data_IF_039244834036
#
_entry.id   IF_039244834036
#
_cell.length_a   1.000
_cell.length_b   1.000
_cell.length_c   1.000
_cell.angle_alpha   90.00
_cell.angle_beta   90.00
_cell.angle_gamma   90.00
#
_symmetry.space_group_name_H-M   'P 1'
#
loop_
_entity.id
_entity.type
_entity.pdbx_description
1 polymer ?
#
# COMPACT_ATOMS: atom_id res chain seq x y z
N UNK A 1 17.55 2.37 -23.82
CA UNK A 1 16.98 3.36 -24.42
C UNK A 1 15.58 2.23 -24.51
N UNK A 2 14.29 2.21 -23.53
CA UNK A 2 13.35 1.46 -23.87
C UNK A 2 12.07 2.03 -22.43
N UNK A 3 12.57 2.87 -21.90
CA UNK A 3 11.49 3.41 -20.56
C UNK A 3 10.59 3.85 -20.80
N UNK A 4 10.19 4.46 -21.90
CA UNK A 4 9.07 5.36 -22.55
C UNK A 4 8.38 4.85 -22.70
N UNK A 5 7.80 3.46 -22.96
CA UNK A 5 6.55 2.86 -23.70
C UNK A 5 5.66 2.55 -22.46
N UNK A 6 5.89 2.31 -21.15
CA UNK A 6 4.42 2.12 -19.87
C UNK A 6 4.54 3.75 -19.12
N UNK A 7 5.24 4.48 -19.89
CA UNK A 7 4.85 5.76 -18.84
C UNK A 7 3.33 6.29 -19.50
N UNK A 8 2.29 7.22 -18.74
CA UNK A 8 1.26 7.91 -19.09
C UNK A 8 1.40 9.03 -18.89
N UNK A 9 1.51 9.97 -19.61
CA UNK A 9 1.48 11.62 -19.11
C UNK A 9 -0.21 12.04 -18.62
N UNK A 10 -0.06 12.40 -17.43
CA UNK A 10 -1.94 13.08 -17.29
C UNK A 10 -2.25 13.93 -17.75
N UNK A 11 -1.22 14.69 -18.56
CA UNK A 11 -1.41 16.06 -19.36
C UNK A 11 -2.27 15.78 -20.88
N UNK A 12 -2.22 14.59 -21.37
CA UNK A 12 -2.75 14.17 -22.55
C UNK A 12 -3.89 13.28 -22.06
N UNK A 13 -4.55 13.65 -20.47
CA UNK A 13 -5.71 12.53 -20.41
C UNK A 13 -6.75 12.49 -21.44
N UNK A 14 -7.07 11.68 -22.00
CA UNK A 14 -8.28 10.98 -22.57
C UNK A 14 -9.08 9.62 -22.18
N UNK A 15 -10.32 9.16 -22.08
CA UNK A 15 -10.47 7.92 -21.61
C UNK A 15 -9.96 6.83 -22.53
N UNK A 16 -10.06 7.57 -24.26
CA UNK A 16 -9.74 6.35 -25.37
C UNK A 16 -8.06 6.28 -25.45
N UNK A 17 -7.22 7.33 -24.73
CA UNK A 17 -5.74 7.02 -25.18
C UNK A 17 -5.43 6.55 -23.78
N UNK A 18 -6.30 6.37 -22.80
CA UNK A 18 -6.03 5.74 -21.29
C UNK A 18 -6.83 4.57 -21.54
N UNK A 19 -7.40 4.44 -22.02
CA UNK A 19 -8.15 2.96 -22.02
C UNK A 19 -7.08 1.90 -22.96
N UNK A 20 -6.50 2.55 -23.89
CA UNK A 20 -5.54 1.90 -25.23
C UNK A 20 -4.94 1.76 -24.53
N UNK A 21 -3.89 2.27 -23.61
CA UNK A 21 -2.56 2.60 -22.83
C UNK A 21 -2.79 1.31 -21.36
N UNK A 22 -4.15 1.11 -20.77
CA UNK A 22 -4.17 -0.13 -19.86
C UNK A 22 -4.06 -1.11 -20.50
N UNK A 23 -5.38 -1.26 -21.83
CA UNK A 23 -5.28 -2.65 -22.27
C UNK A 23 -3.95 -3.02 -23.40
N UNK A 24 -3.05 -2.63 -23.48
CA UNK A 24 -1.65 -2.29 -23.94
C UNK A 24 -0.81 -3.18 -22.14
N UNK A 25 -1.10 -2.65 -21.05
CA UNK A 25 -0.25 -2.73 -19.91
C UNK A 25 -1.04 -4.42 -19.39
N UNK A 26 -1.81 -4.12 -19.33
CA UNK A 26 -2.87 -6.01 -19.16
C UNK A 26 -3.04 -7.23 -19.94
N UNK A 27 -2.05 -6.89 -21.14
CA UNK A 27 -1.51 -8.13 -22.10
C UNK A 27 -0.51 -8.01 -21.55
N UNK A 28 0.55 -7.33 -21.14
CA UNK A 28 1.72 -7.60 -20.95
C UNK A 28 2.25 -8.65 -19.35
N UNK A 29 1.25 -9.09 -19.24
CA UNK A 29 0.68 -10.11 -18.13
C UNK A 29 1.32 -11.72 -18.54
N UNK A 30 2.39 -11.42 -17.25
CA UNK A 30 3.80 -12.86 -17.22
C UNK A 30 3.26 -13.93 -16.58
N UNK A 31 2.08 -14.88 -17.09
CA UNK A 31 1.75 -16.06 -16.98
C UNK A 31 2.93 -16.54 -15.82
N UNK A 32 4.03 -17.17 -17.00
CA UNK A 32 5.07 -17.94 -16.52
C UNK A 32 5.71 -17.44 -15.44
N UNK A 33 5.82 -15.84 -15.15
CA UNK A 33 6.40 -15.58 -14.01
C UNK A 33 5.05 -15.51 -13.01
N UNK A 34 3.87 -15.62 -12.52
CA UNK A 34 3.37 -16.22 -11.61
C UNK A 34 3.17 -17.47 -11.28
N UNK A 35 3.55 -18.32 -12.25
CA UNK A 35 3.94 -20.10 -12.06
C UNK A 35 4.82 -19.93 -11.27
N UNK A 36 6.25 -19.59 -12.12
CA UNK A 36 7.50 -19.53 -10.83
C UNK A 36 7.07 -18.24 -9.55
N UNK A 37 6.92 -18.01 -9.80
CA UNK A 37 6.13 -17.13 -8.27
C UNK A 37 5.42 -18.08 -7.05
N UNK A 38 4.54 -18.97 -7.64
CA UNK A 38 3.64 -19.80 -7.32
C UNK A 38 4.67 -21.16 -6.92
N UNK A 39 5.37 -21.52 -7.80
CA UNK A 39 6.71 -22.86 -7.14
C UNK A 39 7.31 -22.21 -6.31
N UNK A 40 8.12 -20.77 -5.72
CA UNK A 40 9.15 -20.54 -5.61
C UNK A 40 8.47 -20.42 -4.05
N UNK A 41 6.71 -20.10 -3.54
CA UNK A 41 5.86 -19.82 -2.29
C UNK A 41 5.80 -21.14 -2.08
N UNK A 42 5.47 -22.42 -2.92
CA UNK A 42 5.15 -23.89 -2.33
C UNK A 42 6.57 -24.04 -1.86
N UNK A 43 7.65 -23.77 -2.27
CA UNK A 43 8.99 -24.26 -1.56
C UNK A 43 9.46 -23.34 -0.09
N UNK A 44 8.60 -22.10 -0.18
CA UNK A 44 9.01 -20.74 0.76
C UNK A 44 8.16 -21.42 1.81
N UNK A 45 6.62 -21.90 1.96
CA UNK A 45 6.12 -22.42 2.80
C UNK A 45 6.63 -23.81 3.74
N UNK A 46 7.21 -24.45 3.03
CA UNK A 46 7.89 -25.65 3.84
C UNK A 46 9.19 -25.39 4.79
N UNK A 47 9.08 -24.14 4.86
CA UNK A 47 10.44 -23.41 5.79
C UNK A 47 9.74 -22.70 7.41
N UNK A 48 10.33 -23.44 7.89
CA UNK A 48 10.29 -23.46 9.26
C UNK A 48 10.45 -21.92 9.64
N UNK A 49 9.77 -20.90 9.88
CA UNK A 49 10.28 -19.42 10.74
C UNK A 49 10.93 -19.67 11.90
N UNK A 50 12.35 -18.61 12.24
CA UNK A 50 13.16 -18.94 13.56
C UNK A 50 11.75 -17.96 14.26
N UNK A 51 11.25 -17.32 14.20
CA UNK A 51 10.27 -16.23 14.89
C UNK A 51 8.75 -16.75 14.47
N UNK A 52 7.92 -17.35 15.15
CA UNK A 52 6.83 -17.47 15.17
C UNK A 52 5.92 -16.12 15.50
N UNK A 53 4.78 -15.80 14.07
CA UNK A 53 4.43 -14.56 14.95
C UNK A 53 2.78 -15.21 15.36
N UNK A 54 2.01 -14.29 16.23
CA UNK A 54 0.68 -15.28 16.97
C UNK A 54 -0.10 -13.79 16.46
N UNK A 55 -1.38 -14.10 16.61
CA UNK A 55 -3.22 -13.10 16.00
C UNK A 55 -3.05 -13.28 18.07
N UNK A 56 -3.22 -12.06 17.87
CA UNK A 56 -3.83 -11.19 19.56
C UNK A 56 -4.77 -10.36 19.08
N UNK A 57 -5.67 -9.69 19.97
CA UNK A 57 -6.52 -9.26 20.26
C UNK A 57 -6.41 -8.15 21.20
N UNK A 58 -6.87 -6.90 20.92
CA UNK A 58 -6.84 -6.14 21.87
C UNK A 58 -5.91 -5.49 22.36
N UNK A 59 -4.21 -5.65 21.47
CA UNK A 59 -2.98 -5.17 21.39
C UNK A 59 -2.74 -3.57 20.78
N UNK A 60 -2.59 -2.69 21.19
CA UNK A 60 -2.31 -1.02 20.37
C UNK A 60 -1.04 -0.62 21.02
N UNK A 61 0.09 -0.37 20.47
CA UNK A 61 0.98 0.03 20.88
C UNK A 61 0.86 1.76 20.60
N UNK A 62 0.25 2.10 19.33
CA UNK A 62 -0.22 3.27 18.70
C UNK A 62 -1.58 3.70 19.61
N UNK A 63 -1.75 5.32 20.15
CA UNK A 63 -2.44 5.70 20.45
C UNK A 63 -2.97 6.59 19.50
N UNK A 64 -4.21 6.93 18.97
CA UNK A 64 -5.10 7.70 18.38
C UNK A 64 -4.60 9.16 18.61
N UNK A 65 -4.12 9.98 17.96
CA UNK A 65 -3.67 11.37 17.87
C UNK A 65 -5.12 12.22 16.95
N UNK A 66 -5.31 11.90 15.88
CA UNK A 66 -6.53 12.62 15.29
C UNK A 66 -6.98 11.54 14.13
N UNK A 67 -8.12 11.77 14.11
CA UNK A 67 -9.11 11.38 12.74
C UNK A 67 -9.88 12.63 11.76
N UNK A 68 -10.20 11.56 10.80
CA UNK A 68 -10.95 12.28 9.68
C UNK A 68 -12.07 10.90 9.05
N UNK A 69 -12.78 11.87 8.76
CA UNK A 69 -14.12 10.99 7.97
C UNK A 69 -14.06 11.87 6.86
N UNK A 70 -15.43 11.34 5.94
CA UNK A 70 -15.16 11.86 4.10
C UNK A 70 -16.19 13.35 4.99
N UNK A 71 -16.98 13.60 5.85
CA UNK A 71 -17.88 14.50 6.07
C UNK A 71 -16.77 15.40 6.65
N UNK A 72 -15.56 14.93 7.09
CA UNK A 72 -14.64 16.56 7.03
C UNK A 72 -13.60 16.98 6.05
N UNK A 73 -14.05 16.53 5.00
CA UNK A 73 -13.27 16.93 3.72
C UNK A 73 -14.26 18.07 2.79
N UNK A 74 -13.94 19.19 2.93
CA UNK A 74 -14.28 19.83 1.48
C UNK A 74 -13.19 20.06 0.22
N UNK A 75 -14.23 19.42 -0.93
CA UNK A 75 -13.71 18.99 -1.69
C UNK A 75 -14.45 19.37 -3.15
N UNK A 76 -13.50 20.08 -4.29
CA UNK A 76 -14.11 20.56 -5.58
C UNK A 76 -13.50 19.66 -6.50
N UNK A 77 -14.78 19.68 -7.21
CA UNK A 77 -13.90 19.00 -8.89
C UNK A 77 -13.49 20.45 -9.93
N UNK A 78 -13.10 20.04 -10.66
CA UNK A 78 -11.96 21.17 -11.49
C UNK A 78 -13.03 22.04 -11.83
N UNK A 79 -14.34 21.78 -12.31
CA UNK A 79 -15.68 22.44 -12.46
C UNK A 79 -16.04 23.35 -11.64
N UNK A 80 -15.74 23.14 -9.77
CA UNK A 80 -16.25 24.20 -9.01
C UNK A 80 -17.30 23.62 -8.21
N UNK A 81 -17.86 21.78 -8.63
CA UNK A 81 -18.62 21.20 -8.31
C UNK A 81 -18.31 20.93 -6.77
N UNK A 82 -18.87 20.57 -5.56
CA UNK A 82 -19.03 20.36 -4.33
C UNK A 82 -19.09 18.95 -4.70
N UNK A 83 -17.98 17.73 -4.24
CA UNK A 83 -17.93 16.63 -4.85
C UNK A 83 -18.49 15.88 -2.87
N UNK A 84 -19.83 15.21 -2.76
CA UNK A 84 -19.89 14.70 -1.47
C UNK A 84 -18.87 13.75 -1.35
N UNK A 85 -18.45 13.86 -0.28
CA UNK A 85 -17.29 12.64 0.07
C UNK A 85 -18.12 11.66 1.49
N UNK A 86 -18.00 10.36 0.99
CA UNK A 86 -18.37 9.49 2.25
C UNK A 86 -17.26 8.75 3.00
N UNK A 87 -16.33 8.35 2.47
CA UNK A 87 -15.33 7.86 2.61
C UNK A 87 -13.73 8.92 3.04
N UNK A 88 -12.98 8.41 3.66
CA UNK A 88 -11.31 9.20 3.68
C UNK A 88 -10.75 8.30 4.49
N UNK A 89 -10.06 7.73 3.88
CA UNK A 89 -9.17 6.40 4.77
C UNK A 89 -7.82 5.96 3.57
N UNK A 90 -7.53 4.91 4.45
CA UNK A 90 -6.00 4.41 3.93
C UNK A 90 -4.98 5.36 3.33
N UNK A 91 -4.92 6.64 4.00
CA UNK A 91 -3.99 7.86 3.71
C UNK A 91 -2.58 7.63 3.81
N UNK A 92 -1.38 8.38 3.39
CA UNK A 92 -0.21 8.22 3.38
C UNK A 92 0.00 9.78 3.49
N UNK A 93 0.57 10.08 4.91
CA UNK A 93 1.57 11.14 5.75
C UNK A 93 2.92 11.18 4.80
N UNK A 94 2.76 12.57 4.74
CA UNK A 94 4.48 12.49 4.17
C UNK A 94 4.59 14.81 5.42
N UNK A 95 5.66 14.61 6.15
CA UNK A 95 6.18 15.55 7.24
C UNK A 95 7.06 16.29 6.29
N UNK A 96 7.14 18.04 6.25
CA UNK A 96 8.66 18.00 6.02
C UNK A 96 8.49 19.49 6.82
N UNK A 97 9.17 19.22 7.70
CA UNK A 97 9.36 20.18 8.54
C UNK A 97 7.48 20.57 9.48
N UNK A 98 7.38 21.72 10.02
CA UNK A 98 5.42 21.49 10.66
C UNK A 98 4.64 21.34 9.41
N UNK A 99 5.10 21.34 8.08
CA UNK A 99 4.21 21.50 6.76
C UNK A 99 3.84 19.19 6.85
N UNK A 100 2.14 19.19 6.84
CA UNK A 100 1.98 18.18 6.93
C UNK A 100 1.05 17.78 5.16
N UNK A 101 1.67 16.93 4.42
CA UNK A 101 0.79 16.76 3.03
C UNK A 101 0.22 15.41 3.51
N UNK A 102 -1.15 14.93 3.26
CA UNK A 102 -1.95 13.91 3.34
C UNK A 102 -2.81 13.50 1.94
N UNK A 103 -1.92 12.74 1.55
CA UNK A 103 -2.89 11.99 0.28
C UNK A 103 -3.92 10.81 1.12
N UNK A 104 -5.08 11.00 0.27
CA UNK A 104 -6.06 10.73 0.94
C UNK A 104 -6.99 9.69 0.02
N UNK A 105 -7.31 8.04 0.32
CA UNK A 105 -8.02 7.59 -0.71
C UNK A 105 -9.47 7.77 -0.21
N UNK A 106 -10.23 9.10 -1.12
CA UNK A 106 -11.41 9.13 -1.20
C UNK A 106 -12.38 8.66 -1.67
N UNK A 107 -13.82 8.79 -1.89
CA UNK A 107 -15.13 8.23 -2.22
C UNK A 107 -16.13 8.80 -1.87
N UNK A 108 -17.24 8.74 -2.86
CA UNK A 108 -18.52 9.78 -2.68
C UNK A 108 -19.38 8.70 -2.40
N UNK A 109 -19.20 7.24 -2.99
CA UNK A 109 -20.46 6.16 -2.71
C UNK A 109 -19.35 5.45 -1.24
N UNK A 110 -20.36 4.96 -0.77
CA UNK A 110 -19.78 4.35 0.70
C UNK A 110 -19.16 2.97 0.59
N UNK A 111 -18.51 2.75 1.04
CA UNK A 111 -17.32 1.24 1.04
C UNK A 111 -18.70 0.06 0.81
N UNK A 112 -18.68 -0.49 -0.50
CA UNK A 112 -19.62 -1.49 -0.87
C UNK A 112 -18.63 -2.71 -0.42
N UNK A 113 -18.72 -3.54 0.62
CA UNK A 113 -17.78 -5.03 0.82
C UNK A 113 -18.42 -5.85 -0.81
N UNK A 114 -19.15 -6.05 -1.59
CA UNK A 114 -19.09 -6.72 -2.58
C UNK A 114 -18.31 -6.08 -3.56
N UNK A 115 -17.49 -6.31 -4.35
CA UNK A 115 -17.16 -5.78 -5.41
C UNK A 115 -18.25 -5.39 -6.82
N UNK A 116 -18.72 -3.89 -6.34
CA UNK A 116 -18.85 -3.23 -7.13
C UNK A 116 -18.46 -2.54 -7.89
N UNK A 117 -18.63 -2.95 -8.94
CA UNK A 117 -17.54 -1.78 -10.00
C UNK A 117 -17.67 -0.39 -10.18
N UNK A 118 -19.13 -0.32 -9.78
CA UNK A 118 -19.11 1.62 -9.42
C UNK A 118 -18.88 2.26 -8.13
N UNK A 119 -18.18 1.56 -7.02
CA UNK A 119 -17.40 1.79 -6.20
C UNK A 119 -16.26 2.48 -6.97
N UNK A 120 -16.27 3.79 -6.90
CA UNK A 120 -15.01 4.33 -7.45
C UNK A 120 -13.95 5.00 -6.37
N UNK A 121 -12.56 5.04 -6.16
CA UNK A 121 -11.85 5.88 -4.93
C UNK A 121 -10.89 6.26 -5.93
N UNK A 122 -10.71 7.49 -5.32
CA UNK A 122 -9.84 8.14 -6.08
C UNK A 122 -8.50 9.21 -5.00
N UNK A 123 -7.37 9.70 -5.79
CA UNK A 123 -6.39 10.18 -4.32
C UNK A 123 -6.54 11.67 -4.54
N UNK A 124 -7.40 12.10 -3.56
CA UNK A 124 -7.13 13.87 -2.64
C UNK A 124 -5.88 14.01 -2.09
N UNK A 125 -5.61 15.28 -2.18
CA UNK A 125 -4.46 15.52 -1.69
C UNK A 125 -4.94 16.97 -0.88
N UNK A 126 -4.56 16.93 0.83
CA UNK A 126 -4.45 17.89 1.57
C UNK A 126 -3.45 17.96 2.12
N UNK A 127 -3.31 19.46 2.72
CA UNK A 127 -2.08 20.09 3.92
C UNK A 127 -2.46 20.67 5.05
N UNK A 128 -2.22 20.39 5.58
CA UNK A 128 -2.03 20.90 7.28
C UNK A 128 -0.71 21.13 7.85
N UNK A 129 -0.48 21.20 9.52
CA UNK A 129 0.06 21.32 9.75
C UNK A 129 0.49 20.24 11.32
N UNK A 130 1.69 20.13 11.83
CA UNK A 130 1.86 18.88 12.43
C UNK A 130 1.21 19.33 14.09
N UNK A 131 1.10 20.40 14.55
CA UNK A 131 -0.03 21.19 15.11
C UNK A 131 -0.93 20.71 15.44
N UNK A 132 -1.66 21.24 14.20
CA UNK A 132 -2.97 20.44 13.96
C UNK A 132 -3.87 19.34 13.54
N UNK A 133 -2.52 18.40 13.84
CA UNK A 133 -2.89 16.64 13.84
C UNK A 133 -3.39 15.94 15.65
N UNK A 134 -4.74 16.61 15.60
CA UNK A 134 -5.26 16.47 17.27
C UNK A 134 -6.95 16.16 17.34
N UNK A 135 -7.31 15.23 17.84
CA UNK A 135 -8.53 15.60 17.91
C UNK A 135 -9.34 15.26 16.34
N UNK A 136 -10.68 15.31 15.78
CA UNK A 136 -11.34 15.61 14.50
C UNK A 136 -10.56 16.68 13.66
N UNK A 137 -9.98 16.33 12.95
CA UNK A 137 -9.68 17.27 11.60
C UNK A 137 -10.56 17.61 10.30
N UNK A 138 -10.67 19.08 9.70
CA UNK A 138 -11.22 19.36 9.03
C UNK A 138 -10.22 19.78 7.67
N UNK A 139 -10.81 19.58 6.84
CA UNK A 139 -9.27 20.05 5.77
C UNK A 139 -10.15 19.83 4.60
N UNK A 140 -9.13 20.84 3.74
CA UNK A 140 -9.82 20.69 2.41
C UNK A 140 -9.04 20.23 1.07
N UNK A 141 -9.40 19.84 0.66
CA UNK A 141 -8.57 18.85 -0.17
C UNK A 141 -8.86 18.75 -1.67
N UNK A 142 -7.92 18.89 -2.46
CA UNK A 142 -7.58 18.87 -4.10
C UNK A 142 -7.45 17.13 -4.82
N UNK A 143 -8.34 16.73 -5.78
CA UNK A 143 -8.03 15.59 -6.70
C UNK A 143 -6.92 15.58 -7.13
N UNK A 144 -6.03 14.66 -7.15
CA UNK A 144 -4.31 14.82 -8.03
C UNK A 144 -4.64 13.35 -8.12
N UNK A 145 -5.56 12.41 -8.51
CA UNK A 145 -5.54 11.18 -9.28
C UNK A 145 -6.93 10.42 -9.08
N UNK A 146 -7.22 10.85 -10.16
CA UNK A 146 -8.78 10.23 -10.70
C UNK A 146 -8.52 8.58 -11.02
N UNK A 147 -9.61 8.04 -10.68
CA UNK A 147 -10.20 7.06 -11.78
C UNK A 147 -10.85 7.63 -13.06
N UNK A 148 -9.90 7.28 -14.17
CA UNK A 148 -9.98 8.05 -15.62
C UNK A 148 -10.84 6.41 -16.15
N UNK A 149 -10.91 5.31 -15.70
CA UNK A 149 -11.95 4.51 -16.80
C UNK A 149 -13.29 4.79 -15.42
N UNK A 150 -14.58 3.86 -15.65
CA UNK A 150 -15.55 3.49 -15.09
C UNK A 150 -15.17 2.61 -14.22
N UNK A 151 -14.53 1.65 -14.85
CA UNK A 151 -14.19 0.33 -13.82
C UNK A 151 -12.78 0.27 -13.07
N UNK A 152 -12.67 1.67 -12.88
CA UNK A 152 -11.00 1.73 -11.96
C UNK A 152 -11.44 2.25 -10.83
N UNK A 153 -10.03 1.99 -10.00
CA UNK A 153 -10.03 2.66 -8.97
C UNK A 153 -8.80 2.76 -8.75
N UNK A 154 -8.54 4.05 -7.60
CA UNK A 154 -7.12 4.48 -7.42
C UNK A 154 -7.10 4.00 -5.74
N UNK A 155 -6.38 3.56 -5.26
CA UNK A 155 -6.45 3.26 -3.80
C UNK A 155 -4.68 3.14 -2.98
N UNK A 156 -5.13 3.50 -1.72
CA UNK A 156 -3.80 3.48 -0.92
C UNK A 156 -2.51 4.04 -1.29
N UNK A 157 -2.63 5.45 -0.96
CA UNK A 157 -1.31 5.96 -1.80
C UNK A 157 0.01 5.97 -0.65
N UNK A 158 1.32 5.88 -0.94
CA UNK A 158 2.09 5.27 -0.52
C UNK A 158 3.77 6.54 -1.22
N UNK A 159 4.52 6.89 -0.53
CA UNK A 159 5.55 7.49 -0.63
C UNK A 159 6.96 6.71 -0.33
N UNK A 160 8.03 7.23 -1.16
CA UNK A 160 9.55 6.19 -0.95
C UNK A 160 9.65 6.79 -0.20
N UNK A 161 9.92 6.52 0.81
CA UNK A 161 10.89 6.77 2.00
C UNK A 161 12.32 7.72 1.80
N UNK A 162 12.94 7.28 0.85
CA UNK A 162 14.09 7.79 0.25
C UNK A 162 13.84 8.93 -0.42
N UNK A 163 12.97 8.80 -1.45
CA UNK A 163 12.79 10.14 -2.47
C UNK A 163 11.38 10.06 -2.33
N UNK A 164 11.14 11.27 -1.50
CA UNK A 164 9.35 11.81 -1.06
C UNK A 164 9.01 12.37 -2.34
N UNK A 165 9.74 12.49 -3.39
CA UNK A 165 8.82 12.94 -4.82
C UNK A 165 8.18 11.87 -5.44
N UNK A 166 8.03 10.29 -5.31
CA UNK A 166 7.68 9.35 -5.75
C UNK A 166 6.49 8.91 -4.70
N UNK A 167 5.37 9.54 -5.52
CA UNK A 167 3.94 8.86 -5.09
C UNK A 167 3.76 7.22 -5.82
N UNK A 168 3.69 6.33 -4.89
CA UNK A 168 3.07 4.99 -4.97
C UNK A 168 1.45 4.84 -4.87
N UNK A 169 0.98 4.09 -6.06
CA UNK A 169 -0.25 3.81 -5.43
C UNK A 169 -0.85 2.47 -5.94
N UNK A 170 -2.11 1.85 -5.47
CA UNK A 170 -2.77 0.88 -6.22
C UNK A 170 -3.93 1.40 -7.56
N UNK A 171 -3.86 0.83 -8.19
CA UNK A 171 -5.16 0.76 -9.44
C UNK A 171 -5.31 -0.75 -9.63
N UNK A 172 -6.58 -0.59 -9.49
CA UNK A 172 -7.67 -2.33 -9.35
C UNK A 172 -8.37 -1.70 -10.73
N UNK A 173 -8.35 -2.49 -11.94
CA UNK A 173 -9.29 -2.70 -12.91
C UNK A 173 -9.92 -3.59 -13.01
N UNK A 174 -11.39 -3.68 -13.32
CA UNK A 174 -12.57 -4.86 -13.36
C UNK A 174 -13.00 -4.54 -14.91
N UNK A 175 -13.01 -5.72 -15.47
CA UNK A 175 -13.03 -5.45 -17.05
C UNK A 175 -14.35 -6.69 -17.05
N UNK A 176 -15.37 -6.06 -18.15
CA UNK A 176 -16.27 -6.61 -18.67
C UNK A 176 -16.15 -7.88 -19.13
N UNK A 177 -15.12 -7.59 -20.05
CA UNK A 177 -14.61 -8.93 -20.82
C UNK A 177 -13.31 -9.49 -20.47
N UNK A 178 -13.15 -10.53 -20.30
CA UNK A 178 -11.86 -11.36 -19.52
C UNK A 178 -10.41 -10.64 -20.96
N UNK A 179 -9.62 -10.15 -20.01
CA UNK A 179 -8.09 -9.97 -20.93
C UNK A 179 -7.45 -10.84 -20.22
N UNK A 180 -6.82 -11.28 -21.71
CA UNK A 180 -5.96 -12.60 -20.24
C UNK A 180 -6.88 -14.15 -20.47
N UNK A 181 -7.77 -14.03 -19.74
CA UNK A 181 -8.19 -15.21 -19.35
C UNK A 181 -8.57 -14.11 -17.53
N UNK A 182 -8.57 -13.06 -17.54
CA UNK A 182 -8.36 -12.23 -16.24
C UNK A 182 -9.79 -11.51 -16.18
N UNK A 183 -10.33 -11.23 -15.39
CA UNK A 183 -11.56 -10.29 -15.42
C UNK A 183 -11.21 -9.07 -14.89
N UNK A 184 -10.03 -9.10 -13.95
CA UNK A 184 -9.95 -8.36 -12.93
C UNK A 184 -7.92 -8.01 -13.08
N UNK A 185 -7.69 -7.08 -12.54
CA UNK A 185 -6.09 -6.32 -12.32
C UNK A 185 -5.92 -5.65 -11.02
N UNK A 186 -4.94 -6.07 -10.53
CA UNK A 186 -4.74 -4.71 -8.99
C UNK A 186 -3.10 -4.85 -9.37
N UNK A 187 -2.96 -3.53 -9.71
CA UNK A 187 -1.43 -3.25 -10.47
C UNK A 187 -0.94 -1.92 -9.31
N UNK A 188 0.12 -2.03 -9.17
CA UNK A 188 0.69 -1.30 -8.72
C UNK A 188 1.49 0.27 -9.30
N UNK A 189 1.55 1.22 -9.40
CA UNK A 189 2.02 2.55 -10.15
C UNK A 189 2.72 3.35 -9.18
N UNK A 190 3.54 4.09 -9.54
CA UNK A 190 4.41 5.00 -9.64
C UNK A 190 4.09 6.23 -9.93
N UNK A 191 4.06 7.50 -9.52
CA UNK A 191 4.27 8.69 -9.83
C UNK A 191 5.33 9.57 -9.33
N UNK A 192 6.12 10.63 -10.41
CA UNK A 192 6.43 11.30 -10.32
C UNK A 192 5.70 12.77 -9.90
N UNK A 193 5.56 13.44 -8.40
CA UNK A 193 5.12 14.56 -8.12
C UNK A 193 5.90 15.45 -7.76
N UNK A 194 5.20 17.25 -8.09
CA UNK A 194 5.78 17.99 -8.36
C UNK A 194 5.94 19.10 -6.60
N UNK A 195 6.54 19.92 -6.82
CA UNK A 195 6.46 20.04 -5.21
C UNK A 195 5.80 20.97 -4.19
N UNK A 196 4.52 21.07 -5.29
CA UNK A 196 3.02 20.73 -4.82
C UNK A 196 2.40 19.40 -4.24
N UNK A 197 3.08 18.68 -4.52
CA UNK A 197 2.90 16.97 -4.51
C UNK A 197 1.51 16.83 -5.62
N UNK A 198 1.85 17.21 -7.24
CA UNK A 198 0.65 17.25 -8.15
C UNK A 198 1.63 16.24 -8.98
N UNK A 199 0.97 14.94 -9.48
CA UNK A 199 1.36 14.08 -10.24
C UNK A 199 1.43 14.36 -11.62
N UNK A 200 2.58 14.44 -12.65
CA UNK A 200 2.65 14.61 -14.09
C UNK A 200 2.44 13.60 -14.92
N UNK A 201 2.60 12.05 -14.07
CA UNK A 201 2.43 10.83 -15.21
C UNK A 201 2.23 9.98 -14.24
N UNK A 202 2.26 8.54 -14.77
CA UNK A 202 1.90 7.44 -13.98
C UNK A 202 2.36 6.59 -15.11
N UNK A 203 3.52 5.48 -14.23
CA UNK A 203 4.16 4.26 -14.76
C UNK A 203 3.91 2.84 -13.80
N UNK A 204 3.53 1.69 -14.28
CA UNK A 204 3.12 0.99 -13.58
C UNK A 204 4.42 0.15 -12.81
N UNK A 205 4.43 -0.10 -11.60
CA UNK A 205 5.60 -1.21 -11.05
C UNK A 205 5.65 -2.62 -11.83
N UNK A 206 6.75 -2.76 -12.50
CA UNK A 206 6.96 -3.78 -13.77
C UNK A 206 8.09 -5.10 -12.82
N UNK A 207 7.76 -6.28 -13.78
CA UNK A 207 8.73 -7.51 -12.76
C UNK A 207 9.65 -7.18 -14.47
N UNK A 208 10.48 -7.62 -14.15
CA UNK A 208 12.17 -7.59 -15.44
C UNK A 208 12.17 -9.42 -15.17
N UNK A 209 12.18 -9.94 -15.86
CA UNK A 209 12.72 -11.48 -16.18
C UNK A 209 14.17 -11.62 -16.90
N UNK A 210 14.64 -12.63 -16.98
CA UNK A 210 16.06 -12.97 -17.06
C UNK A 210 16.00 -13.19 -18.51
N UNK A 211 14.74 -12.95 -19.30
CA UNK A 211 15.35 -13.10 -20.80
C UNK A 211 15.05 -10.86 -20.75
N UNK A 212 15.33 -10.39 -19.97
CA UNK A 212 14.48 -9.28 -19.75
C UNK A 212 13.89 -8.22 -20.18
N UNK A 213 12.71 -9.16 -20.32
CA UNK A 213 11.33 -8.97 -20.65
C UNK A 213 10.36 -8.31 -19.30
N UNK A 214 9.88 -6.97 -19.41
CA UNK A 214 8.99 -5.66 -18.87
C UNK A 214 7.84 -7.03 -19.28
N UNK A 215 7.43 -7.48 -17.83
CA UNK A 215 5.53 -7.89 -17.55
C UNK A 215 5.08 -7.26 -15.84
N UNK A 216 3.50 -7.70 -16.26
CA UNK A 216 3.39 -7.25 -14.91
C UNK A 216 2.83 -9.03 -14.65
N UNK A 217 2.30 -9.06 -13.37
CA UNK A 217 1.17 -10.07 -12.76
C UNK A 217 -0.05 -9.72 -12.65
N UNK A 218 -0.68 -10.47 -12.02
CA UNK A 218 -2.63 -10.20 -11.76
C UNK A 218 -2.94 -8.99 -10.79
N UNK A 219 -2.24 -9.66 -9.78
CA UNK A 219 -2.28 -8.50 -8.30
C UNK A 219 -1.14 -8.61 -7.43
N UNK A 220 -0.50 -7.48 -7.49
CA UNK A 220 0.90 -7.33 -6.64
C UNK A 220 0.29 -5.92 -5.89
N UNK A 221 -1.18 -5.62 -5.53
CA UNK A 221 -1.17 -4.70 -4.65
C UNK A 221 -0.03 -4.67 -3.11
N UNK A 222 -0.21 -3.63 -2.25
CA UNK A 222 1.16 -3.64 -1.42
C UNK A 222 2.44 -3.64 -2.24
N UNK A 223 2.53 -3.20 -3.10
CA UNK A 223 4.19 -2.88 -3.29
C UNK A 223 4.61 -1.72 -3.76
N UNK A 224 5.81 -0.88 -2.57
CA UNK A 224 6.44 0.16 -2.58
C UNK A 224 7.73 -0.04 -2.24
N UNK A 225 8.48 0.97 -2.49
CA UNK A 225 10.17 0.55 -2.00
C UNK A 225 9.82 0.55 -0.56
N UNK A 226 11.51 -0.25 -0.74
CA UNK A 226 11.94 -0.32 0.81
C UNK A 226 12.50 0.56 0.90
N UNK A 227 13.72 1.04 -0.37
CA UNK A 227 14.77 1.91 -0.65
C UNK A 227 15.13 2.52 -1.68
N UNK A 228 16.36 3.18 -2.20
CA UNK A 228 16.83 3.17 -4.04
C UNK A 228 16.69 1.76 -4.76
N UNK A 229 17.45 0.78 -3.84
CA UNK A 229 17.89 -0.22 -4.48
C UNK A 229 16.61 -1.66 -4.10
N UNK A 230 15.97 -1.78 -3.35
CA UNK A 230 15.09 -2.74 -2.98
C UNK A 230 13.26 -2.51 -3.19
N UNK A 231 12.71 -3.09 -3.56
CA UNK A 231 11.36 -2.86 -3.46
C UNK A 231 10.45 -3.69 -2.59
N UNK A 232 9.52 -3.72 -1.83
CA UNK A 232 8.72 -4.66 -1.07
C UNK A 232 7.86 -4.79 -1.61
N UNK A 233 7.45 -5.75 -2.34
CA UNK A 233 6.09 -6.54 -3.36
C UNK A 233 5.31 -7.53 -3.01
N UNK A 234 4.48 -7.70 -2.64
CA UNK A 234 3.44 -8.67 -2.26
C UNK A 234 2.29 -9.45 -3.56
N UNK A 235 3.11 -10.55 -4.23
CA UNK A 235 2.47 -11.08 -5.48
C UNK A 235 1.11 -11.84 -4.85
N UNK A 236 0.32 -11.91 -5.01
CA UNK A 236 -1.27 -12.63 -4.90
C UNK A 236 -1.15 -13.80 -6.21
N UNK A 237 -0.81 -15.06 -5.43
CA UNK A 237 -1.39 -16.10 -6.37
C UNK A 237 -2.66 -16.51 -6.51
N UNK A 238 -3.37 -16.30 -7.18
CA UNK A 238 -4.77 -16.47 -7.29
C UNK A 238 -5.03 -18.22 -7.02
N UNK A 239 -4.32 -19.04 -7.59
CA UNK A 239 -4.47 -20.61 -8.02
C UNK A 239 -3.79 -20.90 -6.43
N UNK A 240 -3.27 -20.34 -5.38
CA UNK A 240 -2.66 -20.83 -4.78
C UNK A 240 -3.67 -20.17 -3.62
N UNK A 241 -4.65 -19.03 -3.51
CA UNK A 241 -5.56 -18.06 -2.90
C UNK A 241 -4.37 -17.61 -2.08
N UNK A 242 -3.55 -17.25 -1.74
CA UNK A 242 -2.09 -16.43 -0.71
C UNK A 242 -1.43 -15.49 -2.09
N UNK A 243 -1.24 -14.15 -1.00
CA UNK A 243 -0.69 -13.13 -0.67
C UNK A 243 0.88 -13.25 0.10
N UNK A 244 1.94 -12.87 -0.38
CA UNK A 244 3.32 -13.01 0.60
C UNK A 244 4.06 -12.17 0.55
N UNK A 245 4.49 -11.52 1.56
CA UNK A 245 5.52 -10.18 0.91
C UNK A 245 7.20 -10.78 0.80
N UNK A 246 7.62 -10.37 0.21
CA UNK A 246 8.54 -10.39 -0.37
C UNK A 246 9.48 -9.26 -0.98
N UNK A 247 10.57 -8.92 -0.49
CA UNK A 247 11.61 -8.06 -1.20
C UNK A 247 12.44 -8.41 -2.07
N UNK A 248 12.61 -7.37 -3.33
CA UNK A 248 13.48 -7.76 -4.33
C UNK A 248 14.20 -6.63 -4.95
N UNK A 249 15.20 -6.74 -5.77
CA UNK A 249 16.28 -5.70 -6.19
C UNK A 249 15.29 -5.10 -7.03
N UNK A 250 15.88 -3.51 -6.95
CA UNK A 250 14.57 -2.70 -8.02
C UNK A 250 15.86 -2.16 -9.17
N UNK A 251 15.03 -1.19 -10.00
CA UNK A 251 15.55 -0.20 -11.03
C UNK A 251 14.36 0.84 -10.69
N UNK A 252 14.25 1.57 -10.45
CA UNK A 252 13.26 2.61 -10.20
C UNK A 252 11.69 1.76 -9.67
N UNK A 253 11.07 1.63 -10.80
CA UNK A 253 9.90 1.02 -10.52
C UNK A 253 10.34 -0.25 -11.18
N UNK A 254 10.71 -1.03 -11.62
CA UNK A 254 10.99 -2.17 -12.15
C UNK A 254 11.72 -3.33 -11.25
N UNK A 255 11.43 -4.35 -10.92
CA UNK A 255 11.71 -5.28 -9.80
C UNK A 255 12.28 -6.35 -10.61
N UNK A 256 13.51 -7.10 -10.25
CA UNK A 256 14.27 -7.84 -10.55
C UNK A 256 13.72 -9.51 -10.33
N UNK A 257 12.66 -10.03 -11.05
CA UNK A 257 12.16 -11.61 -10.81
C UNK A 257 12.81 -12.57 -9.62
N UNK A 258 13.70 -12.57 -10.58
CA UNK A 258 15.23 -13.78 -10.03
C UNK A 258 15.62 -13.41 -8.43
N UNK A 259 15.37 -12.10 -8.67
CA UNK A 259 16.49 -11.20 -7.15
C UNK A 259 15.38 -11.24 -6.21
N UNK A 260 13.85 -11.72 -6.21
CA UNK A 260 12.96 -11.77 -5.29
C UNK A 260 13.18 -12.64 -4.11
N UNK A 261 13.46 -12.24 -2.88
CA UNK A 261 12.96 -13.14 -1.69
C UNK A 261 12.08 -12.66 -0.78
N UNK A 262 11.52 -14.24 -0.65
CA UNK A 262 10.65 -14.12 0.92
C UNK A 262 11.46 -14.59 2.15
N UNK A 263 10.83 -14.31 3.25
CA UNK A 263 11.26 -14.83 4.53
C UNK A 263 10.36 -15.35 5.15
N UNK A 264 10.51 -16.72 5.72
CA UNK A 264 9.73 -17.71 6.27
C UNK A 264 8.78 -16.91 7.55
N UNK A 265 9.22 -16.06 8.11
CA UNK A 265 8.72 -14.76 9.30
C UNK A 265 8.03 -14.21 8.59
N UNK A 266 7.73 -13.50 7.13
CA UNK A 266 6.61 -12.91 7.24
C UNK A 266 5.80 -13.54 5.72
N UNK A 267 5.57 -15.30 5.76
CA UNK A 267 4.78 -15.67 5.08
C UNK A 267 3.53 -15.80 6.44
N UNK A 268 2.30 -16.09 5.53
CA UNK A 268 1.51 -16.29 6.06
C UNK A 268 1.16 -17.83 7.13
N UNK A 269 0.97 -17.53 8.32
CA UNK A 269 0.82 -18.96 9.12
C UNK A 269 -0.22 -19.59 8.59
N UNK A 270 -0.64 -21.02 9.41
CA UNK A 270 -1.83 -21.39 9.23
C UNK A 270 -3.32 -20.73 9.93
N UNK A 271 -3.29 -19.92 10.51
CA UNK A 271 -4.52 -18.98 10.70
C UNK A 271 -4.68 -17.89 9.90
N UNK A 272 -3.67 -18.08 9.34
CA UNK A 272 -3.50 -16.54 8.16
C UNK A 272 -3.85 -16.52 6.95
N UNK A 273 -4.63 -15.94 6.09
CA UNK A 273 -4.72 -16.05 5.01
C UNK A 273 -3.81 -15.44 4.00
N UNK A 274 -3.01 -14.30 4.55
CA UNK A 274 -2.30 -13.62 3.52
C UNK A 274 -1.32 -12.51 4.40
N UNK A 275 -0.52 -12.06 3.71
CA UNK A 275 0.79 -10.88 4.60
C UNK A 275 0.70 -10.23 3.72
N UNK A 276 0.52 -8.69 4.10
CA UNK A 276 0.98 -7.56 2.72
C UNK A 276 1.76 -6.34 3.52
N UNK A 277 3.12 -5.88 2.81
CA UNK A 277 3.06 -4.45 3.40
C UNK A 277 2.62 -3.48 3.36
N UNK A 278 2.60 -2.30 4.57
CA UNK A 278 1.87 -1.34 4.77
C UNK A 278 2.16 -0.07 4.42
N UNK A 279 3.83 0.09 4.92
CA UNK A 279 4.59 1.21 4.29
C UNK A 279 5.93 0.61 5.20
N UNK A 280 6.99 1.81 4.69
CA UNK A 280 8.47 1.72 5.15
C UNK A 280 8.92 2.62 5.64
N UNK A 281 9.07 3.26 7.07
CA UNK A 281 10.09 3.97 7.50
C UNK A 281 11.81 3.61 7.54
N UNK A 282 12.33 4.69 7.33
CA UNK A 282 14.06 4.69 7.36
C UNK A 282 14.26 5.34 8.78
N UNK A 283 14.85 4.20 9.80
CA UNK A 283 15.36 4.34 10.54
C UNK A 283 17.19 4.52 10.76
N UNK A 284 17.95 4.19 10.13
CA UNK A 284 19.19 4.53 9.76
C UNK A 284 19.75 4.83 8.66
N UNK A 285 20.77 4.94 8.23
CA UNK A 285 21.47 4.44 6.78
C UNK A 285 21.24 2.97 6.21
N UNK A 286 21.16 1.84 7.53
CA UNK A 286 21.25 0.37 6.94
C UNK A 286 20.05 -0.24 7.45
N UNK A 287 19.13 -0.05 7.97
CA UNK A 287 17.56 -0.09 8.63
C UNK A 287 16.73 0.60 8.31
N UNK A 288 15.46 -0.22 8.15
CA UNK A 288 14.42 -0.24 7.55
C UNK A 288 13.07 -0.45 8.73
N UNK A 289 12.18 0.17 9.00
CA UNK A 289 11.16 -0.60 9.54
C UNK A 289 10.15 -0.44 8.71
N UNK A 290 9.46 -1.95 8.63
CA UNK A 290 8.41 -2.12 7.59
C UNK A 290 7.50 -2.51 8.41
N UNK A 291 6.43 -1.32 8.35
CA UNK A 291 5.00 -1.84 9.18
C UNK A 291 4.42 -2.94 7.85
N UNK A 292 3.59 -4.06 8.13
CA UNK A 292 2.94 -4.56 7.66
C UNK A 292 1.98 -5.32 8.19
N UNK A 293 0.98 -5.97 7.34
CA UNK A 293 -0.35 -6.92 7.93
C UNK A 293 -0.40 -7.98 7.83
N UNK A 294 -1.29 -8.67 8.36
CA UNK A 294 -1.47 -10.18 8.60
C UNK A 294 -2.98 -10.02 8.13
N UNK A 295 -3.60 -11.40 7.75
CA UNK A 295 -5.59 -11.35 7.65
C UNK A 295 -5.37 -12.44 8.04
N UNK A 296 -6.73 -12.50 9.59
CA UNK A 296 -6.66 -14.08 10.09
C UNK A 296 -7.93 -14.86 8.59
N UNK A 297 -6.78 -16.20 8.78
CA UNK A 297 -8.16 -17.06 8.19
C UNK A 297 -9.12 -17.09 7.62
N UNK A 298 -10.25 -16.83 8.55
CA UNK A 298 -11.54 -17.32 8.62
C UNK A 298 -12.58 -16.46 8.66
N UNK A 299 -12.37 -15.35 9.53
CA UNK A 299 -13.08 -13.98 9.60
C UNK A 299 -12.70 -12.60 8.69
N UNK A 300 -10.47 -12.79 8.86
CA UNK A 300 -10.09 -11.97 7.65
C UNK A 300 -10.06 -10.12 8.58
N UNK A 301 -9.79 -10.87 9.50
CA UNK A 301 -9.44 -9.87 11.16
C UNK A 301 -7.66 -9.14 10.68
N UNK A 302 -7.52 -7.64 10.71
CA UNK A 302 -6.37 -7.07 10.39
C UNK A 302 -5.55 -7.19 11.53
N UNK A 303 -4.67 -7.69 11.17
CA UNK A 303 -3.28 -7.62 12.58
C UNK A 303 -1.86 -6.90 12.06
N UNK A 304 -1.56 -5.68 12.77
CA UNK A 304 -0.26 -5.00 12.01
C UNK A 304 0.63 -5.53 12.80
N UNK A 305 1.98 -5.81 12.30
CA UNK A 305 3.05 -5.99 12.78
C UNK A 305 4.62 -5.02 12.44
N UNK A 306 5.58 -5.10 12.87
CA UNK A 306 6.52 -5.03 12.31
C UNK A 306 7.89 -5.58 12.26
N UNK A 307 8.76 -5.49 10.88
CA UNK A 307 10.02 -6.26 10.66
C UNK A 307 11.10 -5.01 10.43
N UNK A 308 12.25 -5.80 11.27
CA UNK A 308 13.64 -4.83 10.31
C UNK A 308 13.96 -4.92 9.54
N UNK A 309 14.78 -4.52 8.44
CA UNK A 309 15.19 -4.93 7.01
C UNK A 309 16.79 -4.15 7.14
N UNK A 310 17.68 -4.34 6.87
CA UNK A 310 18.73 -4.19 5.99
C UNK A 310 18.81 -3.08 5.01
N UNK A 311 19.58 -2.07 4.47
CA UNK A 311 19.74 -1.55 3.45
C UNK A 311 19.79 -2.22 2.08
N UNK A 312 20.25 -3.72 2.33
CA UNK A 312 20.35 -4.95 1.27
C UNK A 312 18.80 -5.79 1.17
N UNK A 313 18.49 -5.32 1.86
CA UNK A 313 16.66 -5.96 2.20
C UNK A 313 16.86 -7.42 2.94
N UNK A 314 17.72 -7.64 3.89
CA UNK A 314 17.68 -8.51 4.58
C UNK A 314 17.07 -8.63 5.90
N UNK A 315 15.78 -9.12 6.15
CA UNK A 315 15.49 -9.89 7.24
C UNK A 315 16.25 -9.59 8.49
N UNK A 316 16.19 -8.85 9.10
CA UNK A 316 16.87 -8.30 10.77
C UNK A 316 15.93 -9.23 11.84
N UNK A 317 14.50 -8.94 11.89
CA UNK A 317 14.08 -9.08 13.10
C UNK A 317 12.11 -8.68 12.98
N UNK A 318 11.63 -9.85 13.51
CA UNK A 318 10.17 -9.53 13.52
C UNK A 318 8.84 -9.23 14.73
N UNK A 319 8.55 -8.22 14.71
CA UNK A 319 7.86 -8.64 15.91
C UNK A 319 6.93 -9.80 16.29
N UNK A 320 6.73 -10.64 17.42
CA UNK A 320 6.19 -12.00 17.26
C UNK A 320 5.01 -11.50 17.57
N UNK A 321 4.16 -10.25 17.98
CA UNK A 321 2.55 -10.04 18.09
C UNK A 321 2.64 -8.74 17.30
N UNK A 322 1.17 -8.53 17.30
CA UNK A 322 0.67 -7.55 16.78
C UNK A 322 1.17 -6.14 17.38
N UNK A 323 1.19 -5.05 16.13
CA UNK A 323 1.69 -3.89 17.38
C UNK A 323 0.40 -2.87 17.43
N UNK A 324 -0.54 -3.30 16.42
CA UNK A 324 -1.78 -2.95 16.12
C UNK A 324 -2.76 -3.71 16.15
N UNK A 325 -3.90 -4.01 16.94
CA UNK A 325 -5.04 -5.16 16.76
C UNK A 325 -6.83 -4.73 16.67
N UNK A 326 -7.25 -5.06 15.88
CA UNK A 326 -8.74 -4.94 16.04
C UNK A 326 -9.10 -4.89 17.65
N UNK A 327 -10.26 -3.72 17.69
CA UNK A 327 -10.80 -4.01 18.76
C UNK A 327 -12.61 -4.28 18.74
N UNK A 328 -12.90 -4.98 19.35
CA UNK A 328 -14.20 -6.00 18.96
C UNK A 328 -15.41 -4.57 19.69
N UNK A 329 -15.12 -3.69 20.01
CA UNK A 329 -16.48 -2.37 20.42
C UNK A 329 -15.57 -1.44 18.58
N UNK A 330 -14.94 -1.39 18.42
CA UNK A 330 -14.96 -0.52 17.21
C UNK A 330 -15.15 -0.77 15.83
N UNK A 331 -16.01 -1.80 15.38
CA UNK A 331 -16.61 -2.69 14.05
C UNK A 331 -17.96 -1.73 13.53
N UNK A 332 -17.35 -0.64 12.83
CA UNK A 332 -18.79 0.45 12.43
C UNK A 332 -18.27 0.50 11.01
N UNK A 333 -17.58 0.08 10.14
CA UNK A 333 -17.69 0.50 8.61
C UNK A 333 -17.36 -0.70 7.88
N UNK A 334 -17.31 -0.30 6.48
CA UNK A 334 -17.36 -1.34 5.40
C UNK A 334 -16.77 -2.37 5.30
N UNK A 335 -15.76 -2.43 6.12
CA UNK A 335 -14.88 -3.40 6.20
C UNK A 335 -14.25 -3.65 7.70
N UNK A 336 -15.02 -4.17 8.35
CA UNK A 336 -15.05 -4.03 10.03
C UNK A 336 -13.63 -5.32 10.59
N UNK A 337 -13.41 -4.33 11.49
CA UNK A 337 -12.01 -5.17 12.29
C UNK A 337 -10.73 -4.73 11.54
N UNK A 338 -11.17 -3.98 10.64
CA UNK A 338 -9.42 -3.55 10.08
C UNK A 338 -9.11 -1.96 10.32
N UNK A 339 -7.67 -2.26 10.52
CA UNK A 339 -7.02 -0.88 10.84
C UNK A 339 -6.29 -0.85 9.67
N UNK A 340 -5.69 -0.34 8.62
CA UNK A 340 -4.83 -0.34 7.54
C UNK A 340 -3.99 0.52 7.65
N UNK A 341 -2.46 0.51 7.67
CA UNK A 341 -1.62 1.35 7.65
C UNK A 341 -1.02 1.78 6.13
N UNK A 342 -0.94 3.03 5.80
CA UNK A 342 -0.62 3.50 4.38
C UNK A 342 0.73 4.23 4.38
N UNK A 343 0.59 4.73 5.43
CA UNK A 343 1.93 6.06 5.42
C UNK A 343 2.61 6.40 7.09
N UNK A 344 3.50 6.65 6.94
CA UNK A 344 4.52 6.77 8.19
C UNK A 344 5.69 7.69 8.16
N UNK A 345 6.21 8.44 9.47
CA UNK A 345 7.12 9.24 9.40
C UNK A 345 7.88 9.24 10.73
N UNK A 346 9.21 9.26 10.99
CA UNK A 346 9.33 9.32 11.85
C UNK A 346 10.31 10.89 12.09
N UNK A 347 9.31 11.27 13.35
CA UNK A 347 9.82 12.72 14.09
C UNK A 347 10.06 12.68 15.31
N UNK A 348 11.52 13.10 15.06
CA UNK A 348 12.58 12.75 16.59
C UNK A 348 12.45 11.26 16.99
N UNK A 349 11.96 11.06 18.11
CA UNK A 349 11.81 9.68 18.38
C UNK A 349 10.06 9.24 18.60
N UNK A 350 9.42 9.76 18.01
CA UNK A 350 7.89 9.59 17.33
C UNK A 350 7.86 8.89 16.17
N UNK A 351 7.09 7.53 16.03
CA UNK A 351 6.51 7.15 14.95
C UNK A 351 4.98 7.84 14.93
N UNK A 352 4.54 9.16 13.63
CA UNK A 352 3.19 9.06 13.27
C UNK A 352 3.05 8.49 12.00
N UNK A 353 1.80 7.24 12.08
CA UNK A 353 1.35 6.65 10.67
C UNK A 353 -0.28 7.35 10.61
N UNK A 354 -0.20 6.85 9.49
CA UNK A 354 -1.35 7.57 9.02
C UNK A 354 -2.12 6.09 8.25
N UNK A 355 -3.52 5.80 9.31
CA UNK A 355 -4.31 4.64 8.65
C UNK A 355 -5.40 5.00 7.88
N UNK A 356 -6.54 3.79 7.59
CA UNK A 356 -7.70 3.71 6.97
C UNK A 356 -8.38 2.71 8.23
N UNK A 357 -9.20 3.13 8.97
CA UNK A 357 -9.94 2.27 9.67
C UNK A 357 -11.75 2.01 9.06
N UNK A 358 -11.58 0.74 8.81
CA UNK A 358 -12.78 0.37 8.18
C UNK A 358 -12.78 0.52 6.82
N UNK A 359 -11.89 0.92 6.08
CA UNK A 359 -11.86 1.59 4.77
C UNK A 359 -12.73 2.67 4.65
N UNK A 360 -13.42 3.60 5.77
CA UNK A 360 -13.94 4.25 6.04
C UNK A 360 -13.83 6.04 6.67
N UNK A 361 -12.64 5.53 7.64
CA UNK A 361 -12.21 6.97 8.49
C UNK A 361 -10.68 6.75 8.36
N UNK A 362 -9.65 7.97 8.48
CA UNK A 362 -8.58 8.27 8.39
C UNK A 362 -8.41 8.32 10.19
N UNK A 363 -7.24 7.85 10.72
CA UNK A 363 -7.05 7.57 11.55
C UNK A 363 -5.27 8.08 11.58
N UNK A 364 -5.12 9.26 12.28
CA UNK A 364 -3.78 9.56 12.69
C UNK A 364 -3.07 8.96 14.11
N UNK A 365 -2.29 8.34 13.90
CA UNK A 365 -1.34 7.78 15.19
C UNK A 365 -0.15 7.63 15.42
N UNK A 366 -0.14 7.34 16.51
CA UNK A 366 1.55 7.99 17.19
C UNK A 366 1.65 6.70 18.07
N UNK A 367 3.24 6.42 18.09
CA UNK A 367 4.12 5.43 19.22
C UNK A 367 5.29 6.19 19.52
N UNK A 368 6.07 5.75 20.40
CA UNK A 368 7.28 5.99 21.00
C UNK A 368 8.52 4.76 19.87
N UNK A 369 9.12 5.39 19.01
CA UNK A 369 10.19 4.08 18.47
C UNK A 369 10.50 3.45 19.03
N UNK A 370 11.36 3.68 19.96
CA UNK A 370 11.58 2.32 21.41
C UNK A 370 10.68 1.93 21.65
N UNK A 371 9.73 2.01 22.23
CA UNK A 371 8.44 0.74 22.41
C UNK A 371 7.95 0.09 20.87
N UNK A 372 8.28 0.42 20.05
CA UNK A 372 7.87 -0.30 19.09
C UNK A 372 9.29 -1.42 18.48
N UNK A 373 10.17 -0.81 18.78
CA UNK A 373 11.45 -1.72 18.74
C UNK A 373 11.75 -2.65 19.91
N UNK A 374 11.40 -2.41 21.07
CA UNK A 374 11.06 -3.47 22.15
C UNK A 374 10.88 -5.17 21.78
N UNK A 375 9.73 -4.36 20.62
CA UNK A 375 8.51 -5.67 20.33
C UNK A 375 9.06 -6.34 19.30
N UNK A 376 10.45 -6.34 18.40
CA UNK A 376 10.82 -6.36 17.64
C UNK A 376 11.73 -7.88 18.21
N UNK A 377 11.59 -9.42 17.76
CA UNK A 377 12.56 -10.22 17.73
C UNK A 377 13.44 -10.14 16.85
N UNK A 378 15.13 -10.38 16.86
CA UNK A 378 16.04 -10.17 16.54
C UNK A 378 16.38 -12.31 15.30
N UNK A 379 16.30 -12.36 14.54
CA UNK A 379 16.30 -13.47 13.97
C UNK A 379 18.22 -13.86 13.83
N UNK A 380 18.94 -12.84 13.49
CA UNK A 380 20.74 -12.89 13.78
C UNK A 380 20.64 -11.74 14.66
N UNK A 381 21.72 -11.97 15.88
CA UNK A 381 21.53 -11.65 17.26
C UNK A 381 22.02 -12.44 18.04
#
# INVERSE_FOLDING_TARGET
MEHRSFMFDLNELSTIKYRDYVLNLLRSRGRDAEKFLGEYLIRLRKKEPRIRRELLNGRDLFSIRAYITGSDIHLRSLGGIDVPLRIASNSCIVCKGNDVYLYLRLSSLGGHPIPNPWSRTFIGLSRTSLDRLHGRIRLIAQPILYSTLSTERVEDPRIDPEHLRELYHVRAYYTYRPIDDADSFTLTFRSEIDDQGIPKSIEPVMFKDHNENLLIIRDYRDTFPLNEKFMVTRPWIEELGVGVIMVGPRNRNVIELEGLRGYPELIPTPHERKTGGNCVIKLSSNEYLLVFHSVEAYFGTYHTYVAILSSDGELLGVSPKPVISPRINDYYGARPATIFVCGAQLIKDELIISAGKDDEITLIMTASLDKVIEEVKFIKG
#
